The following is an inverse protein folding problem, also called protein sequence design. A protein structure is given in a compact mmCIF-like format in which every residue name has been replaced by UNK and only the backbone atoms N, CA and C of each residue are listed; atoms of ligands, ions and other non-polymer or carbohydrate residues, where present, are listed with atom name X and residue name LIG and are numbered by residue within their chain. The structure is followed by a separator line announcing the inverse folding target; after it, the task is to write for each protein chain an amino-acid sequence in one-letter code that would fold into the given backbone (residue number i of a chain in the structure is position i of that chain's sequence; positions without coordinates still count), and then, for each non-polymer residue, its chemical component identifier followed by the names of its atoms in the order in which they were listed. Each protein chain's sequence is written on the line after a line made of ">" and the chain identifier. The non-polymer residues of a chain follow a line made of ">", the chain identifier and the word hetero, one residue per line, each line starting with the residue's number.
data_IF_502962023698
#
_entry.id   IF_502962023698
#
_cell.length_a   1.000
_cell.length_b   1.000
_cell.length_c   1.000
_cell.angle_alpha   90.00
_cell.angle_beta   90.00
_cell.angle_gamma   90.00
#
_symmetry.space_group_name_H-M   'P 1'
#
loop_
_entity.id
_entity.type
_entity.pdbx_description
1 polymer ?
#
# COMPACT_ATOMS: atom_id res chain seq x y z
N UNK A 1 -8.00 -49.29 13.20
CA UNK A 1 -9.11 -48.32 13.32
C UNK A 1 -9.45 -47.38 13.13
N UNK A 2 -9.89 -47.36 12.35
CA UNK A 2 -9.97 -45.02 11.37
C UNK A 2 -11.20 -44.33 12.46
N UNK A 3 -11.08 -43.69 13.26
CA UNK A 3 -12.09 -42.77 13.38
C UNK A 3 -12.46 -40.97 12.75
N UNK A 4 -13.40 -41.24 12.18
CA UNK A 4 -14.05 -40.44 11.21
C UNK A 4 -14.26 -39.14 12.26
N UNK A 5 -13.65 -38.21 11.91
CA UNK A 5 -13.70 -36.98 12.32
C UNK A 5 -14.67 -36.37 11.93
N UNK A 6 -15.96 -36.15 12.33
CA UNK A 6 -16.82 -34.58 11.60
C UNK A 6 -16.91 -33.51 12.26
N UNK A 7 -16.09 -32.82 10.53
CA UNK A 7 -16.14 -31.53 11.01
C UNK A 7 -17.29 -30.65 10.69
N UNK A 8 -17.90 -30.33 12.13
CA UNK A 8 -19.10 -29.76 12.11
C UNK A 8 -19.47 -27.86 11.86
N UNK A 9 -19.61 -27.86 10.78
CA UNK A 9 -20.08 -26.44 10.53
C UNK A 9 -20.26 -25.57 11.69
N UNK A 10 -18.99 -24.32 12.47
CA UNK A 10 -19.49 -23.55 13.48
C UNK A 10 -18.82 -22.53 12.41
N UNK A 11 -19.98 -21.99 12.05
CA UNK A 11 -19.47 -20.65 11.22
C UNK A 11 -19.74 -18.89 12.43
N UNK A 12 -19.02 -18.85 13.26
CA UNK A 12 -19.10 -18.14 14.25
C UNK A 12 -18.23 -16.84 13.53
N UNK A 13 -19.61 -15.98 12.96
CA UNK A 13 -19.47 -14.61 12.79
C UNK A 13 -18.71 -13.60 13.83
N UNK A 14 -17.75 -13.46 13.99
CA UNK A 14 -16.79 -12.56 15.17
C UNK A 14 -16.70 -11.33 13.82
N UNK A 15 -17.29 -10.30 13.61
CA UNK A 15 -16.88 -9.24 13.42
C UNK A 15 -16.14 -8.02 14.59
N UNK A 16 -14.92 -7.84 14.44
CA UNK A 16 -14.46 -7.27 15.77
C UNK A 16 -13.74 -5.98 14.73
N UNK A 17 -14.98 -5.31 14.81
CA UNK A 17 -14.70 -3.70 14.54
C UNK A 17 -13.74 -3.28 15.64
N UNK A 18 -12.49 -2.62 14.76
CA UNK A 18 -12.05 -1.50 15.44
C UNK A 18 -12.08 -0.01 14.40
N UNK A 19 -12.93 0.15 15.48
CA UNK A 19 -12.63 1.84 14.38
C UNK A 19 -11.35 2.79 15.05
N UNK A 20 -10.22 3.31 14.92
CA UNK A 20 -9.59 4.26 15.42
C UNK A 20 -9.74 5.31 14.60
N UNK A 21 -10.52 5.97 15.31
CA UNK A 21 -10.93 7.32 14.33
C UNK A 21 -10.14 8.50 15.45
N UNK A 22 -8.95 8.86 14.72
CA UNK A 22 -8.07 10.13 15.53
C UNK A 22 -8.53 11.41 14.81
N UNK A 23 -9.90 11.37 15.71
CA UNK A 23 -10.19 12.79 16.23
C UNK A 23 -8.91 13.80 17.17
N UNK A 24 -8.11 14.40 16.68
CA UNK A 24 -6.92 14.99 17.48
C UNK A 24 -7.13 16.68 16.70
N UNK A 25 -7.69 17.03 17.92
CA UNK A 25 -8.10 18.46 17.95
C UNK A 25 -6.80 19.52 17.20
N UNK A 26 -6.49 20.12 15.70
CA UNK A 26 -5.56 21.12 15.64
C UNK A 26 -5.85 22.36 15.82
N UNK A 27 -5.73 23.00 17.45
CA UNK A 27 -6.33 24.55 17.50
C UNK A 27 -4.81 24.75 18.58
N UNK A 28 -3.29 25.01 18.06
CA UNK A 28 -2.10 24.83 18.72
C UNK A 28 -0.72 24.99 18.30
N UNK A 29 -0.75 25.23 16.79
CA UNK A 29 0.61 25.59 15.93
C UNK A 29 0.76 26.82 15.32
N UNK A 30 0.29 27.83 16.20
CA UNK A 30 0.08 29.17 15.03
C UNK A 30 1.13 29.88 15.44
N UNK A 31 2.12 29.82 15.77
CA UNK A 31 3.21 30.60 16.59
C UNK A 31 4.68 30.24 15.61
N UNK A 32 5.09 29.15 15.12
CA UNK A 32 5.88 29.15 14.41
C UNK A 32 6.21 28.84 12.98
N UNK A 33 4.98 29.78 12.10
CA UNK A 33 5.12 29.80 10.87
C UNK A 33 5.99 30.81 10.25
N UNK A 34 6.27 31.86 11.02
CA UNK A 34 7.21 33.13 10.58
C UNK A 34 9.18 32.95 10.37
N UNK A 35 9.04 32.22 10.53
CA UNK A 35 11.04 31.93 10.54
C UNK A 35 11.23 31.11 9.54
N UNK A 36 10.78 30.54 8.62
CA UNK A 36 10.93 29.40 7.27
C UNK A 36 10.49 30.00 6.49
N UNK A 37 10.97 31.08 5.84
CA UNK A 37 10.57 31.83 4.75
C UNK A 37 11.73 31.92 3.86
N UNK A 38 12.99 31.71 4.13
CA UNK A 38 14.13 32.50 3.79
C UNK A 38 14.83 31.30 2.68
N UNK A 39 15.13 29.58 3.21
CA UNK A 39 16.05 29.06 2.81
C UNK A 39 15.03 28.42 2.07
N UNK A 40 14.94 28.82 0.46
CA UNK A 40 14.38 28.19 -0.67
C UNK A 40 15.68 27.18 -1.39
N UNK A 41 15.94 26.58 -0.21
CA UNK A 41 16.66 25.13 -1.09
C UNK A 41 16.15 24.31 -1.94
N UNK A 42 16.29 24.45 -3.39
CA UNK A 42 16.05 23.88 -4.38
C UNK A 42 16.62 21.66 -4.24
N UNK A 43 15.14 21.59 -3.27
CA UNK A 43 15.34 20.31 -2.99
C UNK A 43 13.80 19.83 -4.19
N UNK A 44 14.84 18.90 -5.06
CA UNK A 44 13.92 18.40 -6.03
C UNK A 44 12.50 18.17 -4.95
N UNK A 45 11.51 17.83 -5.19
CA UNK A 45 10.32 17.52 -4.56
C UNK A 45 10.25 15.78 -4.39
N UNK A 46 10.19 15.71 -2.52
CA UNK A 46 9.79 14.17 -2.76
C UNK A 46 9.18 13.39 -3.63
N UNK A 47 9.61 12.27 -3.95
CA UNK A 47 8.34 12.02 -4.79
C UNK A 47 8.02 10.80 -3.99
N UNK A 48 7.26 11.00 -3.43
CA UNK A 48 5.89 9.72 -2.52
C UNK A 48 5.79 8.79 -2.87
N UNK A 49 5.24 8.98 -4.60
CA UNK A 49 4.37 8.05 -5.00
C UNK A 49 4.75 8.65 -6.24
N UNK A 50 5.53 7.08 -6.86
CA UNK A 50 5.71 7.75 -8.77
C UNK A 50 4.91 6.71 -9.13
N UNK A 51 4.27 6.63 -10.30
CA UNK A 51 3.88 5.81 -11.26
C UNK A 51 4.65 5.33 -12.37
N UNK A 52 4.75 4.33 -12.32
CA UNK A 52 5.12 3.99 -13.98
C UNK A 52 4.73 3.67 -14.94
N UNK A 53 4.20 4.20 -15.62
CA UNK A 53 3.35 4.08 -16.97
C UNK A 53 4.09 3.32 -17.86
N UNK A 54 4.07 2.47 -18.77
CA UNK A 54 4.20 2.04 -19.68
C UNK A 54 2.58 1.69 -21.42
N UNK A 55 2.52 2.56 -22.33
CA UNK A 55 1.26 2.15 -22.78
C UNK A 55 1.27 1.88 -24.08
N UNK A 56 0.72 0.45 -24.61
CA UNK A 56 0.56 0.08 -25.54
C UNK A 56 0.43 0.70 -26.79
N UNK A 57 -0.06 1.74 -26.94
CA UNK A 57 0.02 3.03 -27.88
C UNK A 57 -0.08 4.05 -27.47
N UNK A 58 0.27 4.97 -28.60
CA UNK A 58 0.35 6.55 -28.52
C UNK A 58 -0.58 7.12 -28.05
N UNK A 59 -0.32 7.68 -27.13
CA UNK A 59 -1.80 8.41 -26.20
C UNK A 59 -0.87 10.25 -25.94
N UNK A 60 -2.46 10.71 -26.71
CA UNK A 60 -2.35 12.26 -27.37
C UNK A 60 -3.18 12.70 -26.32
N UNK A 61 -2.44 13.63 -25.15
CA UNK A 61 -3.60 14.82 -24.23
C UNK A 61 -3.27 16.36 -24.50
N UNK A 62 -4.40 16.79 -23.86
CA UNK A 62 -4.26 18.35 -23.70
C UNK A 62 -3.32 18.86 -22.66
N UNK A 63 -2.37 19.44 -22.73
CA UNK A 63 -1.51 19.64 -21.23
C UNK A 63 -1.19 21.16 -21.52
N UNK A 64 -0.99 21.72 -20.59
CA UNK A 64 -0.73 23.01 -19.70
C UNK A 64 0.67 22.87 -19.28
N UNK A 65 1.41 24.17 -19.32
CA UNK A 65 2.55 24.19 -19.00
C UNK A 65 2.12 25.10 -17.70
N UNK A 66 1.47 25.76 -17.08
CA UNK A 66 0.72 26.31 -15.70
C UNK A 66 -0.57 25.49 -16.15
N UNK A 67 -1.41 25.22 -14.72
CA UNK A 67 -2.25 24.89 -14.63
C UNK A 67 -3.18 26.03 -14.49
N UNK A 68 -3.21 27.02 -13.89
CA UNK A 68 -3.63 28.75 -13.99
C UNK A 68 -3.33 29.34 -15.17
N UNK A 69 -2.86 29.35 -16.27
CA UNK A 69 -3.06 29.74 -17.53
C UNK A 69 -3.28 28.86 -18.74
N UNK A 70 -4.85 28.80 -18.88
CA UNK A 70 -5.46 28.36 -19.55
C UNK A 70 -4.96 28.65 -21.82
N UNK A 71 -4.32 29.79 -22.13
CA UNK A 71 -3.47 30.43 -23.10
C UNK A 71 -2.06 29.10 -23.01
N UNK A 72 -2.01 28.17 -21.89
CA UNK A 72 -0.68 27.37 -22.18
C UNK A 72 -1.36 25.89 -22.72
N UNK A 73 -2.36 26.10 -22.89
CA UNK A 73 -2.84 24.86 -23.40
C UNK A 73 -2.01 24.55 -24.86
N UNK A 74 -1.52 22.89 -24.81
CA UNK A 74 -0.43 22.78 -25.83
C UNK A 74 -1.24 21.26 -25.86
N UNK A 75 -0.91 20.52 -27.12
CA UNK A 75 -1.22 19.00 -27.07
C UNK A 75 0.00 18.40 -27.09
N UNK A 76 0.12 17.26 -26.65
CA UNK A 76 0.99 16.52 -26.40
C UNK A 76 1.01 14.79 -26.43
N UNK A 77 2.03 14.38 -27.12
CA UNK A 77 1.94 13.06 -26.89
C UNK A 77 3.33 12.17 -26.50
N UNK A 78 2.95 11.38 -25.83
CA UNK A 78 3.58 9.91 -25.06
C UNK A 78 3.32 9.08 -26.63
N UNK A 79 5.05 8.45 -26.65
CA UNK A 79 4.71 7.19 -27.76
C UNK A 79 4.79 6.06 -26.94
N UNK A 80 4.19 4.96 -27.82
CA UNK A 80 3.66 3.53 -27.38
C UNK A 80 5.78 2.97 -27.00
N UNK A 81 5.08 2.58 -25.75
CA UNK A 81 6.29 1.89 -24.77
C UNK A 81 7.48 3.03 -24.14
N UNK A 82 6.90 4.18 -24.32
CA UNK A 82 7.63 5.38 -23.47
C UNK A 82 7.33 5.29 -22.22
N UNK A 83 8.35 5.22 -20.98
CA UNK A 83 7.82 5.32 -20.02
C UNK A 83 7.83 6.88 -19.12
N UNK A 84 6.60 6.68 -18.48
CA UNK A 84 6.44 8.24 -17.96
C UNK A 84 5.99 8.12 -16.54
N UNK A 85 6.08 8.97 -15.86
CA UNK A 85 5.87 9.16 -14.34
C UNK A 85 4.50 10.32 -14.28
N UNK A 86 3.48 9.71 -13.46
CA UNK A 86 2.46 11.15 -13.22
C UNK A 86 3.03 10.85 -11.46
N UNK A 87 3.32 12.16 -11.61
CA UNK A 87 4.41 12.69 -10.17
C UNK A 87 3.51 13.45 -8.78
N UNK A 88 2.18 13.72 -9.22
CA UNK A 88 1.66 14.20 -8.36
C UNK A 88 0.18 14.74 -8.92
N UNK A 89 -0.98 14.87 -7.60
CA UNK A 89 -2.15 15.21 -8.35
C UNK A 89 -1.89 17.00 -7.21
N UNK A 90 -2.35 17.93 -8.03
CA UNK A 90 -2.19 19.21 -7.45
C UNK A 90 -3.41 19.49 -7.10
N UNK A 91 -4.60 19.12 -7.72
CA UNK A 91 -6.19 19.25 -6.80
C UNK A 91 -6.97 18.78 -7.69
N UNK A 92 -8.12 18.73 -7.27
CA UNK A 92 -9.05 17.77 -7.65
C UNK A 92 -9.32 18.17 -9.06
N UNK A 93 -8.77 18.82 -10.71
CA UNK A 93 -8.88 19.02 -11.88
C UNK A 93 -7.48 18.86 -12.49
N UNK A 94 -6.68 18.56 -11.69
CA UNK A 94 -5.26 18.86 -12.32
C UNK A 94 -4.28 17.59 -11.79
N UNK A 95 -3.77 16.77 -12.29
CA UNK A 95 -2.75 16.36 -12.19
C UNK A 95 -1.17 16.30 -12.94
N UNK A 96 0.14 16.25 -12.56
CA UNK A 96 1.06 16.22 -13.10
C UNK A 96 2.41 15.32 -13.86
N UNK A 97 2.23 15.42 -15.01
CA UNK A 97 2.48 14.31 -15.79
C UNK A 97 4.55 14.72 -16.10
N UNK A 98 5.20 13.52 -16.06
CA UNK A 98 6.58 13.90 -16.10
C UNK A 98 7.31 12.78 -17.00
N UNK A 99 8.01 12.89 -17.95
CA UNK A 99 8.64 12.14 -18.81
C UNK A 99 9.95 11.61 -18.14
N UNK A 100 10.29 10.44 -17.32
CA UNK A 100 11.09 9.77 -17.04
C UNK A 100 11.98 9.67 -18.37
N UNK A 101 13.02 10.28 -18.41
CA UNK A 101 14.13 9.59 -19.25
C UNK A 101 14.91 8.71 -18.52
N UNK A 102 14.43 7.18 -19.13
CA UNK A 102 15.08 5.87 -18.95
C UNK A 102 16.67 6.10 -19.22
N UNK A 103 17.23 5.34 -18.10
CA UNK A 103 18.38 5.33 -18.34
C UNK A 103 19.44 4.46 -19.07
N UNK A 104 18.17 3.90 -20.24
CA UNK A 104 18.97 3.03 -21.52
C UNK A 104 19.01 4.35 -22.37
N UNK A 105 20.26 4.37 -22.32
CA UNK A 105 20.68 5.10 -23.68
C UNK A 105 20.77 4.40 -24.92
N UNK A 106 19.44 4.52 -25.36
CA UNK A 106 19.61 4.01 -26.85
C UNK A 106 18.71 4.68 -27.52
N UNK A 107 18.34 5.64 -28.42
CA UNK A 107 17.74 6.25 -29.50
C UNK A 107 17.47 7.61 -28.59
N UNK A 108 17.46 8.98 -29.34
CA UNK A 108 16.67 10.16 -29.43
C UNK A 108 15.36 9.95 -29.15
N UNK A 109 14.74 10.44 -28.21
CA UNK A 109 13.07 10.22 -27.86
C UNK A 109 12.38 10.52 -29.31
N UNK A 110 11.62 10.19 -29.67
CA UNK A 110 10.98 10.16 -30.85
C UNK A 110 10.56 11.65 -30.67
N UNK A 111 10.82 12.62 -31.58
CA UNK A 111 10.46 14.42 -32.10
C UNK A 111 9.23 14.41 -32.09
N UNK A 112 8.37 13.43 -32.49
CA UNK A 112 6.92 13.69 -32.89
C UNK A 112 6.03 12.28 -32.64
N UNK A 113 4.97 12.22 -32.48
CA UNK A 113 4.26 10.52 -32.25
C UNK A 113 3.80 10.89 -34.20
N UNK A 114 3.76 9.72 -34.49
CA UNK A 114 3.65 9.18 -36.41
C UNK A 114 2.80 9.05 -36.60
N UNK A 115 1.41 9.34 -35.74
CA UNK A 115 -0.53 8.98 -35.94
C UNK A 115 -0.66 11.02 -36.61
N UNK A 116 -0.04 11.85 -35.18
CA UNK A 116 -0.54 13.27 -35.35
C UNK A 116 0.42 14.30 -35.57
N UNK A 117 1.50 14.29 -35.62
CA UNK A 117 2.08 15.34 -35.62
C UNK A 117 2.30 16.16 -34.72
N UNK A 118 1.48 15.76 -33.78
CA UNK A 118 1.53 16.40 -32.18
C UNK A 118 2.86 16.21 -31.93
N UNK A 119 3.83 17.26 -31.05
CA UNK A 119 4.92 17.73 -30.27
C UNK A 119 4.98 16.59 -29.67
N UNK A 120 5.83 15.97 -29.23
CA UNK A 120 6.38 14.64 -27.86
C UNK A 120 6.63 15.42 -26.80
N UNK A 121 6.09 15.13 -25.74
CA UNK A 121 6.40 15.61 -24.53
C UNK A 121 7.75 15.84 -24.33
N UNK A 122 8.28 17.31 -23.98
CA UNK A 122 9.65 17.25 -23.61
C UNK A 122 10.11 16.95 -22.60
N UNK A 123 11.62 15.88 -22.90
CA UNK A 123 12.08 14.99 -21.28
C UNK A 123 12.35 16.06 -20.17
N UNK A 124 11.87 15.89 -18.80
CA UNK A 124 12.59 16.85 -18.76
C UNK A 124 11.59 18.12 -17.50
N UNK A 125 10.58 18.41 -18.67
CA UNK A 125 9.31 18.92 -18.32
C UNK A 125 8.06 18.33 -17.49
N UNK A 126 7.69 19.31 -16.85
CA UNK A 126 6.38 18.42 -16.18
C UNK A 126 5.12 19.71 -16.85
N UNK A 127 4.63 18.22 -17.35
CA UNK A 127 2.91 19.09 -18.06
C UNK A 127 1.87 18.61 -16.90
N UNK A 128 1.03 19.80 -16.77
CA UNK A 128 -0.69 19.38 -16.41
C UNK A 128 -1.39 18.88 -17.27
N UNK A 129 -2.10 17.95 -17.16
CA UNK A 129 -3.27 17.11 -17.05
C UNK A 129 -4.22 17.69 -16.53
N UNK A 130 -5.52 17.68 -17.26
CA UNK A 130 -7.03 17.60 -16.69
C UNK A 130 -6.85 16.42 -16.08
N UNK A 131 -7.56 15.72 -15.01
CA UNK A 131 -8.00 14.55 -14.22
C UNK A 131 -9.06 14.11 -14.76
N UNK A 132 -10.23 15.15 -15.74
CA UNK A 132 -11.50 15.01 -16.70
C UNK A 132 -10.63 14.14 -17.94
N UNK A 133 -9.88 14.27 -18.43
CA UNK A 133 -9.14 13.55 -19.68
C UNK A 133 -8.39 12.86 -19.47
N UNK A 134 -7.93 12.60 -18.03
CA UNK A 134 -6.91 10.79 -18.37
C UNK A 134 -8.13 9.79 -17.77
N UNK A 135 -9.23 10.17 -17.16
CA UNK A 135 -10.31 9.12 -16.98
C UNK A 135 -10.72 8.93 -18.54
N UNK A 136 -11.24 9.93 -19.47
CA UNK A 136 -11.73 10.16 -20.84
C UNK A 136 -11.54 9.02 -21.68
N UNK A 137 -9.72 8.92 -21.43
CA UNK A 137 -8.92 8.49 -22.69
C UNK A 137 -8.36 7.15 -22.17
N UNK A 138 -9.28 6.20 -21.11
CA UNK A 138 -8.86 5.24 -20.55
C UNK A 138 -7.34 5.18 -19.98
N UNK A 139 -6.37 6.16 -20.45
CA UNK A 139 -5.06 6.07 -19.90
C UNK A 139 -4.70 5.66 -18.32
N UNK A 140 -5.96 5.86 -17.41
CA UNK A 140 -5.87 5.63 -16.34
C UNK A 140 -6.04 3.90 -15.75
N UNK A 141 -7.13 3.04 -16.50
CA UNK A 141 -7.29 2.07 -16.63
C UNK A 141 -6.34 1.07 -16.31
N UNK A 142 -4.87 1.56 -17.00
CA UNK A 142 -3.43 0.78 -17.53
C UNK A 142 -2.51 1.42 -16.10
N UNK A 143 -2.75 2.22 -15.27
CA UNK A 143 -1.75 2.87 -14.20
C UNK A 143 -2.48 1.78 -13.17
N UNK A 144 -0.79 1.15 -13.15
CA UNK A 144 -0.24 0.25 -11.61
C UNK A 144 0.47 1.16 -10.82
N UNK A 145 -0.16 1.65 -9.87
CA UNK A 145 0.46 2.63 -8.57
C UNK A 145 1.12 1.33 -7.84
N UNK A 146 2.42 1.09 -7.72
CA UNK A 146 3.50 0.85 -7.01
C UNK A 146 4.17 1.62 -5.99
N UNK A 147 4.16 1.18 -4.59
CA UNK A 147 5.10 1.80 -3.87
C UNK A 147 5.02 1.52 -2.49
N UNK A 148 5.53 1.96 -1.67
CA UNK A 148 5.73 1.73 -0.02
C UNK A 148 3.82 1.76 0.76
N UNK A 149 3.57 0.67 1.21
CA UNK A 149 2.35 0.73 2.35
C UNK A 149 2.39 0.12 3.78
N UNK A 150 2.04 1.12 4.87
CA UNK A 150 2.48 0.21 6.03
C UNK A 150 0.86 1.09 7.24
N UNK A 151 1.07 0.41 7.82
CA UNK A 151 -0.21 0.12 8.76
C UNK A 151 -0.22 -0.61 10.00
N UNK A 152 -1.19 -0.66 10.03
CA UNK A 152 -1.58 -1.52 11.54
C UNK A 152 -2.09 -3.44 11.05
N UNK A 153 -1.47 -4.23 11.63
CA UNK A 153 -1.38 -5.35 11.21
C UNK A 153 -2.41 -6.21 12.79
N UNK A 154 -3.41 -6.71 12.68
CA UNK A 154 -4.34 -7.17 13.31
C UNK A 154 -4.45 -9.28 13.06
N UNK A 155 -3.80 -9.86 14.16
CA UNK A 155 -4.19 -11.17 13.53
C UNK A 155 -4.83 -12.10 15.00
N UNK A 156 -5.86 -11.35 14.85
CA UNK A 156 -7.27 -12.27 16.02
C UNK A 156 -6.94 -13.94 16.28
N UNK A 157 -6.86 -14.46 14.81
CA UNK A 157 -6.67 -16.33 15.24
C UNK A 157 -5.05 -16.84 14.67
N UNK A 158 -4.40 -17.04 15.21
CA UNK A 158 -3.21 -18.11 14.74
C UNK A 158 -3.59 -19.71 14.64
N UNK A 159 -3.35 -20.27 13.85
CA UNK A 159 -2.82 -21.76 13.73
C UNK A 159 -1.44 -21.83 13.77
N UNK A 160 -0.98 -22.34 14.82
CA UNK A 160 0.50 -23.20 15.31
C UNK A 160 0.55 -24.05 14.84
N UNK A 161 2.14 -24.17 14.14
CA UNK A 161 2.88 -25.77 13.53
C UNK A 161 3.31 -26.57 14.72
N UNK A 162 3.58 -26.00 15.82
CA UNK A 162 4.49 -27.01 16.54
C UNK A 162 3.39 -27.75 17.04
N UNK A 163 2.23 -27.66 17.66
CA UNK A 163 0.92 -28.74 18.07
C UNK A 163 -0.55 -28.36 17.40
N UNK A 164 -0.19 -27.99 16.32
CA UNK A 164 -1.34 -27.34 15.13
C UNK A 164 -2.47 -27.04 15.74
N UNK A 165 -2.69 -26.32 16.63
CA UNK A 165 -3.87 -25.99 17.18
C UNK A 165 -4.38 -24.39 16.51
N UNK A 166 -5.32 -24.07 16.47
CA UNK A 166 -6.13 -22.72 16.36
C UNK A 166 -6.49 -22.33 17.30
N UNK A 167 -5.66 -21.38 17.96
CA UNK A 167 -5.93 -20.25 18.97
C UNK A 167 -6.27 -19.00 18.97
N UNK A 168 -7.31 -18.27 19.50
CA UNK A 168 -7.88 -17.04 19.66
C UNK A 168 -6.03 -16.35 20.16
N UNK A 169 -5.87 -15.99 19.75
CA UNK A 169 -4.48 -15.22 20.08
C UNK A 169 -4.52 -13.39 19.05
N UNK A 170 -4.24 -12.19 19.67
CA UNK A 170 -4.31 -11.50 19.04
C UNK A 170 -2.66 -10.83 19.05
N UNK A 171 -1.84 -10.98 17.79
CA UNK A 171 -0.69 -9.45 17.43
C UNK A 171 -1.52 -8.53 17.07
N UNK A 172 -1.42 -7.52 17.48
CA UNK A 172 -1.18 -6.50 16.90
C UNK A 172 0.37 -5.45 16.97
N UNK A 173 0.02 -5.44 15.66
CA UNK A 173 1.93 -4.87 14.80
C UNK A 173 1.90 -3.78 13.81
N UNK A 174 3.07 -3.09 13.97
CA UNK A 174 2.92 -1.94 12.84
C UNK A 174 3.34 -3.24 11.78
N UNK A 175 2.91 -2.66 10.62
CA UNK A 175 3.36 -3.49 9.14
C UNK A 175 4.12 -2.25 8.01
N UNK A 176 5.19 -3.12 7.57
CA UNK A 176 5.42 -1.88 6.44
C UNK A 176 5.66 -3.35 4.92
N UNK A 177 5.39 -2.67 3.85
CA UNK A 177 5.08 -3.16 2.73
C UNK A 177 5.66 -2.93 1.39
N UNK A 178 5.44 -3.58 0.26
CA UNK A 178 5.49 -2.67 -0.89
C UNK A 178 3.81 -3.24 -1.64
N UNK A 179 3.49 -2.19 -2.41
CA UNK A 179 1.96 -2.38 -2.87
C UNK A 179 2.36 -2.61 -4.18
N UNK A 180 1.77 -2.97 -5.14
CA UNK A 180 1.38 -3.11 -6.88
C UNK A 180 -0.39 -3.13 -6.60
N UNK A 181 -0.96 -1.91 -7.38
CA UNK A 181 -2.54 -1.10 -7.56
C UNK A 181 -2.67 -1.22 -8.68
N UNK A 182 -3.66 -1.97 -9.37
CA UNK A 182 -4.27 -1.80 -10.93
C UNK A 182 -5.46 -1.17 -10.51
N UNK A 183 -5.94 0.09 -11.01
CA UNK A 183 -6.82 1.41 -11.17
C UNK A 183 -7.70 0.62 -12.07
N UNK A 184 -7.42 -0.11 -13.34
CA UNK A 184 -8.40 -0.86 -14.29
C UNK A 184 -9.49 -1.57 -12.93
N UNK A 185 -9.05 -2.18 -11.89
CA UNK A 185 -9.62 -3.44 -10.91
C UNK A 185 -9.88 -3.11 -9.78
N UNK A 186 -9.26 -1.83 -9.36
CA UNK A 186 -9.46 -1.39 -7.72
C UNK A 186 -9.13 -2.37 -6.49
N UNK A 187 -7.62 -3.62 -7.44
CA UNK A 187 -7.21 -4.57 -6.61
C UNK A 187 -5.58 -4.12 -6.45
N UNK A 188 -5.45 -4.15 -5.17
CA UNK A 188 -3.94 -3.79 -4.94
C UNK A 188 -3.56 -5.27 -3.77
N UNK A 189 -2.20 -5.30 -4.04
CA UNK A 189 -1.57 -6.89 -3.59
C UNK A 189 -0.37 -6.08 -3.37
N UNK A 190 0.24 -7.38 -2.52
CA UNK A 190 1.77 -6.87 -1.96
C UNK A 190 2.26 -7.63 -0.69
N UNK A 191 3.51 -7.96 -0.97
CA UNK A 191 4.30 -8.43 0.61
C UNK A 191 4.12 -7.81 1.51
N UNK A 192 3.84 -7.71 2.46
CA UNK A 192 4.00 -7.43 3.68
C UNK A 192 5.50 -7.88 5.17
N UNK A 193 5.57 -7.10 5.72
CA UNK A 193 6.45 -7.72 6.56
C UNK A 193 6.09 -7.14 7.97
N UNK A 194 5.74 -7.64 9.47
CA UNK A 194 5.30 -7.10 10.56
C UNK A 194 6.16 -7.31 12.17
N UNK A 195 6.49 -6.92 12.70
CA UNK A 195 7.25 -7.21 13.97
C UNK A 195 5.98 -5.84 14.93
N UNK A 196 6.19 -6.58 16.39
CA UNK A 196 4.99 -6.02 16.96
C UNK A 196 4.97 -6.91 18.41
N UNK A 197 4.61 -6.00 19.37
CA UNK A 197 3.88 -6.79 20.83
C UNK A 197 2.71 -8.05 20.21
N UNK A 198 3.06 -9.14 21.10
CA UNK A 198 1.82 -10.63 21.14
C UNK A 198 1.72 -10.46 22.35
N UNK A 199 -0.12 -11.08 22.59
CA UNK A 199 -0.54 -11.62 23.55
C UNK A 199 -0.63 -13.41 23.20
N UNK A 200 -0.30 -13.87 24.19
CA UNK A 200 0.37 -15.55 23.57
C UNK A 200 -0.39 -16.40 24.62
N UNK A 201 -1.81 -16.77 24.58
CA UNK A 201 -2.38 -17.74 25.56
C UNK A 201 -1.45 -18.97 25.38
N UNK A 202 -1.53 -19.19 27.04
CA UNK A 202 -0.47 -20.47 27.74
C UNK A 202 -1.16 -21.09 28.16
N UNK A 203 -0.85 -22.35 28.21
CA UNK A 203 -1.74 -23.31 28.93
C UNK A 203 -0.84 -24.18 29.59
N UNK A 204 -1.01 -23.76 30.95
CA UNK A 204 -0.10 -24.60 32.57
C UNK A 204 -0.33 -25.93 32.75
N UNK A 205 0.77 -26.68 33.29
CA UNK A 205 0.58 -27.62 33.95
C UNK A 205 -1.04 -28.10 34.77
N UNK A 206 -2.06 -26.95 35.13
CA UNK A 206 -2.67 -27.00 35.86
C UNK A 206 -3.96 -27.21 35.07
N UNK A 207 -3.79 -26.88 33.71
CA UNK A 207 -5.04 -27.04 32.79
C UNK A 207 -5.61 -25.74 32.43
N UNK A 208 -4.80 -24.45 33.32
CA UNK A 208 -5.57 -22.98 32.78
C UNK A 208 -4.94 -22.09 32.22
N UNK A 209 -5.23 -21.53 31.82
CA UNK A 209 -4.91 -20.63 29.83
C UNK A 209 -4.22 -19.19 30.95
N UNK A 210 -3.34 -18.87 30.72
CA UNK A 210 -3.35 -17.77 31.08
C UNK A 210 -2.25 -17.10 29.97
N UNK A 211 -2.41 -15.62 29.83
CA UNK A 211 -1.60 -15.30 28.81
C UNK A 211 -0.70 -14.39 29.64
N UNK A 212 0.56 -15.03 28.25
CA UNK A 212 2.17 -13.99 27.97
C UNK A 212 2.01 -13.01 27.34
N UNK A 213 3.01 -11.85 27.50
CA UNK A 213 3.17 -10.94 26.39
C UNK A 213 4.82 -11.65 25.70
N UNK A 214 4.80 -11.37 24.63
CA UNK A 214 5.95 -11.58 23.60
C UNK A 214 6.38 -10.89 22.40
N UNK A 215 7.03 -11.13 21.72
CA UNK A 215 7.08 -10.45 20.61
C UNK A 215 6.89 -11.26 19.47
N UNK A 216 6.23 -10.63 18.51
CA UNK A 216 5.78 -11.52 17.38
C UNK A 216 6.09 -10.42 15.97
N UNK A 217 6.83 -11.81 15.08
CA UNK A 217 7.50 -10.60 13.75
C UNK A 217 6.66 -11.88 12.55
N UNK A 218 6.79 -11.37 11.00
CA UNK A 218 6.58 -12.04 10.24
C UNK A 218 6.70 -11.56 9.08
N UNK A 219 6.29 -12.45 7.98
CA UNK A 219 6.14 -11.63 6.38
C UNK A 219 5.16 -12.28 5.93
N UNK A 220 4.23 -11.98 4.95
CA UNK A 220 3.22 -12.24 4.64
C UNK A 220 2.45 -11.38 3.00
N UNK A 221 1.87 -11.63 2.90
CA UNK A 221 0.42 -11.16 1.45
C UNK A 221 -0.71 -10.42 1.91
N UNK A 222 -0.73 -9.43 1.23
CA UNK A 222 -1.91 -8.62 1.43
C UNK A 222 -2.54 -8.08 0.22
N UNK A 223 -4.16 -8.46 0.25
CA UNK A 223 -4.79 -7.60 -1.31
C UNK A 223 -5.95 -7.10 -0.43
N UNK A 224 -5.74 -5.58 -1.42
CA UNK A 224 -7.03 -4.59 -1.04
C UNK A 224 -8.20 -4.55 -2.35
N UNK A 225 -8.86 -4.67 -1.79
CA UNK A 225 -10.08 -4.74 -2.69
C UNK A 225 -10.91 -3.49 -2.32
N UNK A 226 -11.17 -2.87 -3.70
CA UNK A 226 -11.90 -1.64 -3.56
C UNK A 226 -11.77 -0.67 -3.01
N UNK A 227 -10.52 -0.40 -2.43
CA UNK A 227 -9.80 0.34 -1.51
C UNK A 227 -10.36 0.12 0.21
N UNK A 228 -11.75 -0.59 0.32
CA UNK A 228 -11.91 -0.68 1.32
C UNK A 228 -11.96 -2.18 2.20
N UNK A 229 -11.36 -3.07 1.18
CA UNK A 229 -11.40 -4.34 2.27
C UNK A 229 -10.01 -4.71 2.18
N UNK A 230 -9.41 -5.30 3.17
CA UNK A 230 -8.01 -5.71 3.28
C UNK A 230 -8.08 -7.10 3.79
N UNK A 231 -7.71 -7.94 2.81
CA UNK A 231 -7.74 -9.77 3.18
C UNK A 231 -5.82 -9.72 3.08
N UNK A 232 -5.29 -10.24 4.31
CA UNK A 232 -4.00 -10.45 3.85
C UNK A 232 -4.13 -11.95 4.34
N UNK A 233 -2.73 -13.10 3.97
CA UNK A 233 -1.55 -14.34 5.02
C UNK A 233 -0.77 -13.64 5.23
N UNK A 234 -0.69 -14.34 6.41
CA UNK A 234 0.70 -14.04 7.01
C UNK A 234 1.61 -15.30 7.94
N UNK A 235 2.41 -15.40 7.40
CA UNK A 235 3.35 -15.88 8.56
C UNK A 235 4.06 -15.41 9.48
N UNK A 236 4.46 -15.91 10.57
CA UNK A 236 5.02 -15.55 11.87
C UNK A 236 5.32 -16.06 12.77
N UNK A 237 6.33 -15.70 13.37
CA UNK A 237 6.83 -16.59 14.47
C UNK A 237 7.07 -15.40 15.88
N UNK A 238 6.45 -16.47 16.88
CA UNK A 238 6.48 -15.85 18.41
C UNK A 238 7.66 -16.07 19.17
N UNK A 239 8.20 -15.00 19.70
CA UNK A 239 9.46 -14.56 20.49
C UNK A 239 8.81 -14.16 22.17
N UNK A 240 8.82 -15.49 23.28
CA UNK A 240 8.87 -15.91 24.16
C UNK A 240 9.89 -15.44 24.99
N UNK A 241 10.01 -15.30 26.21
CA UNK A 241 10.91 -15.09 27.28
C UNK A 241 11.16 -16.74 27.47
N UNK A 242 12.73 -17.48 27.76
CA UNK A 242 13.20 -18.70 28.09
C UNK A 242 12.16 -18.79 29.76
N UNK A 243 11.98 -18.24 30.55
CA UNK A 243 11.21 -18.29 31.84
C UNK A 243 9.49 -19.08 31.36
N UNK A 244 9.34 -18.20 30.53
CA UNK A 244 7.92 -18.89 30.10
C UNK A 244 7.20 -19.62 29.52
N UNK A 245 8.52 -19.97 28.56
CA UNK A 245 8.98 -21.22 27.55
C UNK A 245 9.12 -22.79 28.79
N UNK A 246 9.73 -22.32 29.97
CA UNK A 246 10.00 -23.48 30.90
C UNK A 246 8.66 -23.64 31.84
N UNK A 247 8.19 -22.70 31.93
CA UNK A 247 6.57 -23.07 32.44
C UNK A 247 5.63 -23.38 31.68
N UNK A 248 5.61 -23.37 30.56
CA UNK A 248 4.49 -23.27 29.63
C UNK A 248 5.02 -24.25 28.21
N UNK A 249 5.34 -25.86 28.87
CA UNK A 249 5.47 -26.81 27.68
C UNK A 249 4.92 -26.26 26.16
N UNK A 250 5.39 -25.77 25.17
CA UNK A 250 5.32 -25.61 23.75
C UNK A 250 5.02 -24.57 23.46
N UNK A 251 4.95 -23.11 24.66
CA UNK A 251 4.43 -22.08 23.95
C UNK A 251 5.27 -20.94 23.14
N UNK A 252 4.81 -20.87 21.90
CA UNK A 252 5.42 -19.68 20.93
C UNK A 252 6.23 -20.76 19.85
N UNK A 253 6.48 -20.27 18.98
CA UNK A 253 6.73 -20.85 17.73
C UNK A 253 6.52 -20.12 16.50
N UNK A 254 6.24 -20.91 15.13
CA UNK A 254 5.73 -20.87 13.92
C UNK A 254 4.20 -20.59 13.76
N UNK A 255 3.38 -19.63 13.26
CA UNK A 255 2.22 -20.00 12.95
C UNK A 255 2.16 -19.43 11.69
N UNK A 256 0.59 -19.61 10.72
CA UNK A 256 0.05 -18.78 9.94
C UNK A 256 -1.52 -18.36 10.50
N UNK A 257 -1.56 -16.68 10.07
CA UNK A 257 -3.18 -15.87 10.19
C UNK A 257 -3.35 -15.93 8.63
N UNK A 258 -4.85 -15.74 9.19
CA UNK A 258 -5.89 -15.14 7.99
C UNK A 258 -6.12 -14.03 8.13
N UNK A 259 -6.08 -12.77 7.79
CA UNK A 259 -6.89 -11.32 8.28
C UNK A 259 -7.82 -11.13 7.64
N UNK A 260 -9.16 -10.10 7.68
CA UNK A 260 -10.22 -9.83 7.54
C UNK A 260 -9.78 -8.41 7.79
N UNK A 261 -9.87 -7.35 6.90
CA UNK A 261 -9.65 -5.91 7.83
C UNK A 261 -11.39 -5.09 6.45
N UNK A 262 -11.88 -3.90 7.21
CA UNK A 262 -12.37 -2.89 6.27
C UNK A 262 -12.25 -1.74 6.96
N UNK A 263 -12.03 -0.58 5.87
CA UNK A 263 -11.85 1.14 6.67
C UNK A 263 -13.12 1.92 5.52
N UNK A 264 -13.73 1.86 6.59
CA UNK A 264 -14.83 2.99 6.03
C UNK A 264 -14.66 4.46 6.59
N UNK A 265 -14.28 4.67 4.96
CA UNK A 265 -14.32 6.50 5.10
C UNK A 265 -15.58 7.01 4.78
#
# INVERSE_FOLDING_TARGET
>A
MCRRIRIGTLLMCFITFYSLASDGDTREVEILKTEIANETVKRAPEVIDSQKLSLPYEFIFTGYESPQNEESRKQYCIAAKEDFRIIESINSDFSSIYMVVGWRRTSKPPTSCTVSKVAALPPGKRVFIRNTEIVETGALTHVMRSGVDFGLLVAPYKYYFNDGSLVPSSTIAPYAGWRWNSHATDIAWGPVIFAGPALIPASNEVGTTDTVFGLSGGAGFQVNLMQSFNISFVYGYDLISDSDKKENNDLGGSWIAFTVGAQFN
#
